data_IF_704138628715
#
_entry.id   IF_704138628715
#
_cell.length_a   1.000
_cell.length_b   1.000
_cell.length_c   1.000
_cell.angle_alpha   90.00
_cell.angle_beta   90.00
_cell.angle_gamma   90.00
#
_symmetry.space_group_name_H-M   'P 1'
#
loop_
_entity.id
_entity.type
_entity.pdbx_description
1 polymer ?
#
# COMPACT_ATOMS: atom_id res chain seq x y z
N UNK A 1 32.01 5.52 15.62
CA UNK A 1 31.21 6.38 16.07
C UNK A 1 29.54 6.33 15.74
N UNK A 2 29.29 5.44 14.95
CA UNK A 2 28.22 5.15 14.09
C UNK A 2 26.92 4.52 15.17
N UNK A 3 27.76 3.75 16.09
CA UNK A 3 26.68 2.75 17.18
C UNK A 3 26.00 4.09 17.94
N UNK A 4 26.77 4.66 18.43
CA UNK A 4 26.42 5.25 19.57
C UNK A 4 25.52 6.39 19.09
N UNK A 5 25.19 6.87 17.65
CA UNK A 5 24.08 7.76 17.65
C UNK A 5 22.77 6.83 17.46
N UNK A 6 22.20 5.89 16.44
CA UNK A 6 21.82 4.96 16.58
C UNK A 6 21.01 4.63 18.33
N UNK A 7 21.76 4.51 19.21
CA UNK A 7 21.21 4.18 20.54
C UNK A 7 20.55 6.18 20.84
N UNK A 8 21.49 6.49 20.99
CA UNK A 8 20.78 8.06 21.34
C UNK A 8 19.38 7.93 20.84
N UNK A 9 18.71 7.81 19.67
CA UNK A 9 17.98 8.20 18.73
C UNK A 9 16.63 7.56 19.43
N UNK A 10 17.27 6.20 19.02
CA UNK A 10 16.08 5.06 20.27
C UNK A 10 15.70 5.79 21.46
N UNK A 11 16.59 6.19 22.77
CA UNK A 11 16.29 6.88 23.65
C UNK A 11 15.93 8.16 24.08
N UNK A 12 15.81 9.16 23.06
CA UNK A 12 14.82 9.83 22.50
C UNK A 12 13.36 9.87 22.35
N UNK A 13 12.82 8.36 21.76
CA UNK A 13 12.11 8.64 21.19
C UNK A 13 11.41 7.78 22.24
N UNK A 14 11.71 7.07 22.75
CA UNK A 14 11.01 6.64 24.50
C UNK A 14 11.16 7.28 25.44
N UNK A 15 11.87 8.91 25.64
CA UNK A 15 11.43 9.71 26.86
C UNK A 15 10.41 10.70 25.96
N UNK A 16 9.82 10.74 25.19
CA UNK A 16 9.03 11.57 24.13
C UNK A 16 7.61 11.03 24.78
N UNK A 17 7.66 9.57 24.41
CA UNK A 17 5.81 8.99 24.52
C UNK A 17 6.40 8.82 26.08
N UNK A 18 6.93 8.89 26.96
CA UNK A 18 6.93 8.69 28.51
C UNK A 18 6.13 10.32 29.31
N UNK A 19 6.14 11.19 28.35
CA UNK A 19 5.74 12.43 28.49
C UNK A 19 4.84 12.93 28.74
N UNK A 20 4.15 12.06 27.59
CA UNK A 20 2.07 11.94 27.31
C UNK A 20 1.24 11.78 27.86
N UNK A 21 1.87 10.62 29.07
CA UNK A 21 0.54 9.82 29.97
C UNK A 21 0.41 10.47 31.37
N UNK A 22 0.68 11.25 31.34
CA UNK A 22 0.58 12.26 32.79
C UNK A 22 -0.50 13.81 33.03
N UNK A 23 -1.60 14.12 32.52
CA UNK A 23 -2.69 13.68 33.41
C UNK A 23 -3.94 13.88 33.26
N UNK A 24 -5.02 13.43 34.52
CA UNK A 24 -6.05 13.58 34.48
C UNK A 24 -6.09 14.07 36.35
N UNK A 25 -7.37 14.74 37.01
CA UNK A 25 -8.69 15.27 36.30
C UNK A 25 -9.15 16.54 37.27
N UNK A 26 -10.62 17.24 36.88
CA UNK A 26 -10.95 17.37 37.38
C UNK A 26 -11.51 18.92 37.54
N UNK A 27 -12.84 19.31 37.41
CA UNK A 27 -14.02 20.08 37.24
C UNK A 27 -13.86 21.71 37.67
N UNK A 28 -14.87 21.79 36.87
CA UNK A 28 -15.78 23.38 36.89
C UNK A 28 -15.46 24.73 37.42
N UNK A 29 -15.76 25.68 36.54
CA UNK A 29 -17.19 26.55 36.62
C UNK A 29 -16.66 27.46 35.78
N UNK A 30 -17.88 28.66 35.14
CA UNK A 30 -17.38 29.81 34.16
C UNK A 30 -17.00 31.35 34.78
N UNK A 31 -16.48 31.49 33.44
CA UNK A 31 -16.83 32.71 33.47
C UNK A 31 -16.10 33.34 31.90
N UNK A 32 -16.85 34.32 31.07
CA UNK A 32 -16.86 35.23 29.56
C UNK A 32 -15.73 35.94 29.67
N UNK A 33 -14.51 36.11 28.65
CA UNK A 33 -14.64 37.32 27.42
C UNK A 33 -12.56 36.76 27.87
N UNK A 34 -13.02 37.51 25.68
CA UNK A 34 -11.72 37.32 24.74
C UNK A 34 -10.42 36.68 24.65
N UNK A 35 -10.60 35.75 23.58
CA UNK A 35 -9.39 35.84 22.26
C UNK A 35 -7.89 35.28 22.76
N UNK A 36 -7.62 34.40 23.18
CA UNK A 36 -5.80 34.33 21.91
C UNK A 36 -5.74 33.07 21.41
N UNK A 37 -5.58 32.82 20.12
CA UNK A 37 -6.17 32.09 19.15
C UNK A 37 -5.26 30.62 19.03
N UNK A 38 -6.22 29.28 19.34
CA UNK A 38 -5.73 27.72 19.42
C UNK A 38 -6.02 27.70 18.16
N UNK A 39 -5.63 27.21 17.30
CA UNK A 39 -5.36 26.54 16.29
C UNK A 39 -5.88 25.32 16.32
N UNK A 40 -7.25 25.32 16.28
CA UNK A 40 -8.39 24.07 16.14
C UNK A 40 -7.66 23.37 14.75
N UNK A 41 -7.07 22.35 15.11
CA UNK A 41 -6.70 21.39 14.21
C UNK A 41 -8.00 21.17 13.27
N UNK A 42 -8.60 21.44 12.37
CA UNK A 42 -9.66 20.98 11.69
C UNK A 42 -9.67 19.54 11.53
N UNK A 43 -10.35 18.26 11.87
CA UNK A 43 -10.69 17.20 11.81
C UNK A 43 -11.42 17.43 10.30
N UNK A 44 -10.39 17.27 9.59
CA UNK A 44 -11.03 17.45 8.15
C UNK A 44 -11.78 15.78 7.88
N UNK A 45 -12.74 16.26 8.28
CA UNK A 45 -14.30 15.12 8.15
C UNK A 45 -13.82 14.94 6.55
N UNK A 46 -13.35 13.95 5.70
CA UNK A 46 -13.56 13.52 4.59
C UNK A 46 -14.79 13.21 4.19
N UNK A 47 -15.70 14.20 4.04
CA UNK A 47 -16.80 13.56 3.62
C UNK A 47 -16.73 13.04 2.24
N UNK A 48 -16.19 12.03 1.68
CA UNK A 48 -16.00 10.77 0.49
C UNK A 48 -16.84 9.94 1.00
N UNK A 49 -17.36 9.22 0.28
CA UNK A 49 -18.11 7.48 0.41
C UNK A 49 -16.91 6.94 1.12
N UNK A 50 -17.18 6.07 2.19
CA UNK A 50 -15.78 5.70 2.83
C UNK A 50 -14.84 4.49 2.65
N UNK A 51 -14.17 5.32 1.64
CA UNK A 51 -13.35 4.18 0.66
C UNK A 51 -12.26 3.70 1.17
N UNK A 52 -12.27 2.30 1.48
CA UNK A 52 -11.34 1.63 2.05
C UNK A 52 -10.18 1.21 1.18
N UNK A 53 -9.07 1.07 1.46
CA UNK A 53 -8.05 0.98 0.73
C UNK A 53 -7.69 -1.09 0.50
N UNK A 54 -8.30 -1.62 -0.18
CA UNK A 54 -8.49 -2.92 -0.39
C UNK A 54 -7.17 -3.40 -0.26
N UNK A 55 -6.45 -3.41 0.37
CA UNK A 55 -4.79 -4.10 1.01
C UNK A 55 -4.91 -4.89 1.95
N UNK A 56 -4.91 -6.47 1.50
CA UNK A 56 -4.92 -7.41 2.54
C UNK A 56 -3.44 -7.05 3.74
N UNK A 57 -3.80 -6.93 5.10
CA UNK A 57 -3.66 -6.02 6.12
C UNK A 57 -3.58 -4.50 6.39
N UNK A 58 -4.25 -3.90 6.12
CA UNK A 58 -4.71 -2.98 6.31
C UNK A 58 -6.22 -3.37 7.13
N UNK A 59 -5.74 -4.00 8.19
CA UNK A 59 -6.39 -5.04 8.98
C UNK A 59 -7.71 -3.13 9.75
N UNK A 60 -6.81 -2.15 10.37
CA UNK A 60 -8.05 -0.95 10.97
C UNK A 60 -8.66 -0.11 9.90
N UNK A 61 -8.32 -0.32 8.71
CA UNK A 61 -8.97 0.36 7.43
C UNK A 61 -8.67 1.91 7.34
N UNK A 62 -7.24 1.99 8.18
CA UNK A 62 -6.79 3.59 7.69
C UNK A 62 -6.15 3.74 6.50
N UNK A 63 -5.75 2.78 5.79
CA UNK A 63 -5.13 3.22 4.55
C UNK A 63 -3.46 3.04 4.46
N UNK A 64 -3.52 2.35 5.66
CA UNK A 64 -1.79 2.44 5.85
C UNK A 64 -1.14 0.83 6.71
N UNK A 65 -0.77 0.13 5.66
CA UNK A 65 -0.09 -0.85 6.31
C UNK A 65 1.07 -0.72 7.74
N UNK A 66 0.90 -0.43 8.86
CA UNK A 66 1.60 -0.25 10.09
C UNK A 66 1.08 -0.82 11.13
N UNK A 67 2.04 -0.63 12.90
CA UNK A 67 1.56 -1.52 13.64
C UNK A 67 0.42 -1.01 14.24
N UNK A 68 -0.21 -0.12 14.08
CA UNK A 68 -1.74 0.20 14.19
C UNK A 68 -2.71 -1.51 13.88
N UNK A 69 -1.98 -2.07 12.63
CA UNK A 69 -2.63 -2.94 11.73
C UNK A 69 -2.24 -4.08 12.50
N UNK A 70 -1.27 -3.90 13.15
CA UNK A 70 -0.63 -5.40 13.60
C UNK A 70 -0.68 -5.63 15.18
N UNK A 71 -1.11 -4.40 16.38
CA UNK A 71 -2.08 -4.35 17.06
C UNK A 71 -3.69 -4.79 16.66
N UNK A 72 -3.89 -4.19 15.77
CA UNK A 72 -5.53 -4.73 15.58
C UNK A 72 -5.75 -6.15 15.88
N UNK A 73 -4.82 -6.78 14.41
CA UNK A 73 -5.07 -7.97 14.34
C UNK A 73 -5.10 -9.06 16.23
N UNK A 74 -3.34 -8.39 16.65
CA UNK A 74 -3.44 -8.83 17.92
C UNK A 74 -4.98 -8.87 18.50
N UNK A 75 -5.34 -8.23 19.10
CA UNK A 75 -6.97 -7.67 19.64
C UNK A 75 -8.12 -8.63 18.91
N UNK A 76 -7.97 -8.80 17.76
CA UNK A 76 -8.86 -9.46 17.37
C UNK A 76 -8.42 -10.80 17.75
N UNK A 77 -7.37 -11.47 17.80
CA UNK A 77 -6.30 -13.53 18.36
C UNK A 77 -7.10 -13.26 19.47
N UNK A 78 -7.21 -11.90 20.60
CA UNK A 78 -7.55 -12.54 22.08
C UNK A 78 -9.24 -11.68 22.22
N UNK A 79 -9.79 -11.12 20.85
CA UNK A 79 -11.27 -11.32 21.23
C UNK A 79 -11.67 -10.05 21.44
N UNK A 80 -10.94 -8.70 21.63
CA UNK A 80 -11.32 -7.69 22.03
C UNK A 80 -11.96 -6.66 20.54
N UNK A 81 -11.49 -7.43 19.37
CA UNK A 81 -11.89 -6.16 18.71
C UNK A 81 -12.44 -7.42 17.34
N UNK A 82 -13.80 -6.55 16.18
CA UNK A 82 -13.98 -7.48 15.33
C UNK A 82 -12.99 -7.95 14.44
N UNK A 83 -13.78 -8.85 13.63
CA UNK A 83 -12.82 -9.67 12.52
C UNK A 83 -13.36 -8.98 11.38
N UNK A 84 -12.50 -8.27 10.24
CA UNK A 84 -12.40 -7.83 8.72
C UNK A 84 -11.94 -9.05 8.26
N UNK A 85 -12.55 -8.87 6.46
CA UNK A 85 -11.30 -9.79 5.87
C UNK A 85 -9.79 -9.24 5.73
N UNK A 86 -9.76 -7.58 5.59
CA UNK A 86 -8.32 -7.16 5.70
C UNK A 86 -7.26 -7.61 6.50
N UNK A 87 -8.28 -7.77 7.80
CA UNK A 87 -7.39 -8.61 8.72
C UNK A 87 -6.45 -10.01 8.60
N UNK A 88 -6.72 -10.28 7.42
CA UNK A 88 -6.18 -11.91 6.68
C UNK A 88 -5.40 -11.24 6.33
N UNK A 89 -3.87 -11.03 6.58
CA UNK A 89 -2.98 -10.01 6.00
C UNK A 89 -2.01 -10.95 4.78
N UNK A 90 -2.47 -12.37 5.32
CA UNK A 90 -1.92 -13.38 4.60
C UNK A 90 -2.03 -14.07 3.92
N UNK A 91 -3.78 -13.86 3.30
CA UNK A 91 -4.47 -14.52 2.90
C UNK A 91 -4.72 -16.31 2.62
N UNK A 92 -4.36 -16.91 3.82
CA UNK A 92 -5.09 -17.56 4.22
C UNK A 92 -5.97 -18.59 4.59
N UNK A 93 -7.20 -17.65 5.02
CA UNK A 93 -8.40 -17.39 5.05
C UNK A 93 -8.70 -17.90 6.68
N UNK A 94 -7.51 -17.54 7.69
CA UNK A 94 -7.81 -17.47 8.90
C UNK A 94 -6.83 -16.00 9.46
N UNK A 95 -7.30 -15.67 10.24
CA UNK A 95 -7.09 -14.71 11.68
C UNK A 95 -6.19 -14.63 11.96
N UNK A 96 -4.67 -15.16 12.38
CA UNK A 96 -3.58 -15.73 13.42
C UNK A 96 -2.61 -14.94 13.36
N UNK A 97 -1.51 -15.94 14.03
CA UNK A 97 -0.39 -15.32 14.33
C UNK A 97 0.56 -15.02 12.86
N UNK A 98 0.51 -15.74 11.71
CA UNK A 98 0.49 -15.66 10.48
C UNK A 98 0.69 -14.30 9.64
N UNK A 99 -0.67 -13.80 10.32
CA UNK A 99 -0.95 -12.15 9.51
C UNK A 99 -0.07 -11.76 10.28
N UNK A 100 0.45 -11.44 11.55
CA UNK A 100 0.94 -10.47 12.49
C UNK A 100 2.66 -10.63 12.04
N UNK A 101 2.57 -12.03 11.55
CA UNK A 101 4.38 -11.98 10.83
C UNK A 101 4.42 -11.22 9.70
N UNK A 102 3.07 -11.70 8.75
CA UNK A 102 3.06 -10.70 7.51
C UNK A 102 3.42 -9.18 7.50
N UNK A 103 2.34 -9.05 7.90
CA UNK A 103 2.66 -7.11 8.66
C UNK A 103 3.85 -6.74 8.89
N UNK A 104 4.35 -7.32 9.79
CA UNK A 104 5.88 -7.37 10.11
C UNK A 104 6.72 -7.70 9.15
N UNK A 105 6.89 -8.40 8.04
CA UNK A 105 7.55 -8.48 6.48
C UNK A 105 7.17 -7.21 5.87
N UNK A 106 5.86 -6.92 5.39
CA UNK A 106 5.07 -5.80 4.97
C UNK A 106 5.77 -4.27 5.47
N UNK A 107 6.01 -4.37 7.21
CA UNK A 107 6.76 -2.84 7.30
C UNK A 107 8.06 -2.38 7.16
N UNK A 108 8.64 -3.98 7.18
CA UNK A 108 9.86 -3.91 6.60
C UNK A 108 10.56 -4.09 5.64
N UNK A 109 9.51 -4.14 4.51
CA UNK A 109 9.89 -4.68 2.90
C UNK A 109 10.96 -5.79 2.70
N UNK A 110 10.27 -6.52 3.01
CA UNK A 110 10.26 -8.32 3.03
C UNK A 110 9.61 -9.21 3.06
N UNK A 111 8.22 -8.46 2.37
CA UNK A 111 7.38 -9.52 2.06
C UNK A 111 8.14 -9.65 0.86
N UNK A 112 7.33 -11.51 0.48
CA UNK A 112 7.66 -12.02 -0.65
C UNK A 112 6.47 -12.16 -1.81
N UNK A 113 5.27 -11.22 -0.99
CA UNK A 113 3.90 -11.50 -1.98
C UNK A 113 2.71 -10.54 -0.77
N UNK A 114 2.01 -9.70 -1.82
CA UNK A 114 0.85 -8.93 -1.45
C UNK A 114 -0.77 -9.83 -2.05
N UNK A 115 -1.50 -9.23 -1.09
CA UNK A 115 -2.66 -9.94 -1.80
C UNK A 115 -3.76 -8.43 -1.77
N UNK A 116 -4.21 -8.18 -2.90
CA UNK A 116 -5.32 -7.12 -2.44
C UNK A 116 -6.49 -6.97 -3.40
N UNK A 117 -7.49 -6.31 -3.30
CA UNK A 117 -8.61 -6.18 -4.05
C UNK A 117 -8.71 -5.47 -5.21
N UNK A 118 -8.35 -5.66 -6.53
CA UNK A 118 -8.47 -5.22 -7.67
C UNK A 118 -9.67 -4.55 -8.15
N UNK A 119 -8.86 -3.64 -9.48
CA UNK A 119 -10.56 -2.89 -9.55
C UNK A 119 -11.38 -3.22 -10.43
N UNK A 120 -11.40 -4.73 -10.61
CA UNK A 120 -12.49 -5.81 -11.01
C UNK A 120 -13.32 -6.43 -9.49
N UNK A 121 -12.46 -6.15 -8.10
CA UNK A 121 -13.36 -6.45 -7.28
C UNK A 121 -12.49 -8.09 -6.59
N UNK A 122 -12.01 -8.35 -7.82
CA UNK A 122 -11.26 -9.56 -7.44
C UNK A 122 -9.85 -9.20 -6.60
N UNK A 123 -9.62 -10.59 -5.27
CA UNK A 123 -8.86 -10.87 -4.64
C UNK A 123 -7.37 -11.10 -5.50
N UNK A 124 -6.21 -10.56 -5.67
CA UNK A 124 -5.06 -10.66 -6.41
C UNK A 124 -3.90 -10.47 -5.88
N UNK A 125 -3.02 -11.59 -5.93
CA UNK A 125 -1.55 -12.25 -5.08
C UNK A 125 -0.77 -11.63 -6.27
N UNK A 126 0.24 -11.08 -5.24
CA UNK A 126 1.57 -10.39 -6.36
C UNK A 126 2.83 -10.90 -5.80
N UNK A 127 3.70 -11.84 -6.20
CA UNK A 127 5.26 -11.70 -5.66
C UNK A 127 6.12 -10.67 -6.09
N UNK A 128 6.36 -10.44 -4.99
CA UNK A 128 7.75 -9.46 -4.68
C UNK A 128 8.92 -10.09 -4.14
N UNK A 129 10.28 -9.05 -5.28
CA UNK A 129 9.98 -7.26 -5.39
C UNK A 129 9.41 -8.02 -7.16
N UNK A 130 8.47 -7.14 -7.37
CA UNK A 130 8.40 -6.89 -8.75
C UNK A 130 9.56 -7.04 -9.68
N UNK A 131 10.01 -7.28 -10.71
CA UNK A 131 11.21 -7.47 -11.28
C UNK A 131 10.85 -7.20 -13.04
N UNK A 132 10.26 -8.23 -13.47
CA UNK A 132 9.73 -8.25 -15.02
C UNK A 132 8.09 -8.27 -15.61
N UNK A 133 7.64 -7.00 -15.70
CA UNK A 133 6.41 -6.41 -15.71
C UNK A 133 5.92 -6.53 -17.83
N UNK A 134 4.70 -7.06 -18.31
CA UNK A 134 4.48 -6.06 -19.57
C UNK A 134 2.70 -5.87 -19.03
N UNK A 135 3.23 -4.73 -19.44
CA UNK A 135 1.98 -3.36 -19.71
C UNK A 135 1.18 -3.36 -20.71
N UNK A 136 0.27 -3.66 -20.69
CA UNK A 136 -0.29 -3.79 -21.34
C UNK A 136 -1.89 -2.48 -21.56
N UNK A 137 -1.38 -1.68 -20.93
CA UNK A 137 -2.19 -0.17 -21.00
C UNK A 137 -1.39 1.54 -20.91
N UNK A 138 -1.76 1.98 -21.36
CA UNK A 138 -1.18 3.05 -21.69
C UNK A 138 -1.39 3.85 -19.61
N UNK A 139 -1.88 4.01 -19.09
CA UNK A 139 -2.42 4.40 -17.68
C UNK A 139 -1.14 3.62 -16.78
N UNK A 140 -0.99 2.60 -16.87
CA UNK A 140 -0.11 1.66 -15.65
C UNK A 140 0.90 2.57 -16.55
N UNK A 141 1.54 2.01 -18.24
CA UNK A 141 3.03 3.17 -18.35
C UNK A 141 3.21 4.25 -17.86
N UNK A 142 2.22 5.29 -17.89
CA UNK A 142 2.24 6.39 -16.91
C UNK A 142 2.55 6.26 -15.25
N UNK A 143 1.90 5.45 -14.87
CA UNK A 143 1.99 4.99 -13.23
C UNK A 143 3.76 4.74 -13.46
N UNK A 144 4.07 3.73 -13.83
CA UNK A 144 5.44 3.26 -13.97
C UNK A 144 6.63 4.14 -14.16
N UNK A 145 5.76 4.93 -15.30
CA UNK A 145 6.87 6.26 -15.33
C UNK A 145 6.82 7.32 -14.12
N UNK A 146 5.81 7.69 -13.28
CA UNK A 146 5.80 8.02 -12.31
C UNK A 146 6.98 7.95 -11.32
N UNK A 147 6.83 6.63 -10.70
CA UNK A 147 7.83 5.53 -10.02
C UNK A 147 8.70 5.13 -10.53
N UNK A 148 9.04 6.09 -11.57
CA UNK A 148 10.81 5.52 -11.89
C UNK A 148 11.20 4.17 -12.41
N UNK A 149 10.42 3.61 -12.62
CA UNK A 149 10.96 1.96 -12.82
C UNK A 149 10.08 0.85 -14.78
N UNK A 150 10.91 2.13 -14.85
CA UNK A 150 10.73 1.47 -16.74
C UNK A 150 11.51 0.51 -17.37
N UNK A 151 12.38 0.12 -16.47
CA UNK A 151 13.43 -0.50 -16.91
C UNK A 151 12.87 -2.06 -16.63
N UNK A 152 12.18 -2.26 -15.77
CA UNK A 152 11.49 -3.54 -15.07
C UNK A 152 10.33 -4.21 -16.18
N UNK A 153 9.90 -2.73 -17.16
CA UNK A 153 8.79 -3.08 -18.55
C UNK A 153 10.03 -4.03 -19.22
N UNK A 154 9.33 -5.40 -19.99
CA UNK A 154 9.75 -6.47 -20.55
C UNK A 154 9.05 -6.29 -21.73
N UNK A 155 7.58 -6.08 -22.03
CA UNK A 155 6.81 -6.35 -23.23
C UNK A 155 5.70 -5.07 -22.76
N UNK A 156 5.40 -4.31 -23.85
CA UNK A 156 4.40 -3.56 -24.29
C UNK A 156 3.62 -3.56 -25.35
N UNK A 157 2.17 -2.61 -25.27
CA UNK A 157 1.37 -2.57 -26.29
C UNK A 157 1.68 -2.20 -27.65
N UNK A 158 1.03 -2.11 -28.59
CA UNK A 158 1.87 -2.18 -30.24
C UNK A 158 1.30 -0.41 -29.83
N UNK A 159 0.32 0.06 -29.06
CA UNK A 159 -0.27 1.34 -29.03
C UNK A 159 1.25 1.86 -28.73
N UNK A 160 2.15 1.81 -27.14
CA UNK A 160 2.80 1.81 -26.83
C UNK A 160 4.61 2.33 -27.14
N UNK A 161 4.85 1.29 -28.21
CA UNK A 161 5.89 1.64 -29.50
C UNK A 161 5.32 2.72 -30.41
N UNK A 162 4.38 3.09 -30.19
CA UNK A 162 4.04 4.44 -31.20
C UNK A 162 4.57 5.96 -30.11
N UNK A 163 4.78 5.70 -29.27
CA UNK A 163 4.65 6.89 -28.26
C UNK A 163 6.11 7.15 -27.65
N UNK A 164 7.14 7.27 -29.30
CA UNK A 164 8.17 7.68 -28.83
C UNK A 164 8.93 9.14 -28.09
N UNK A 165 8.00 10.12 -28.15
CA UNK A 165 8.32 11.21 -27.51
C UNK A 165 7.97 11.85 -25.95
N UNK A 166 6.59 10.62 -25.24
CA UNK A 166 6.04 10.54 -24.21
C UNK A 166 6.69 9.45 -23.48
N UNK A 167 7.09 8.19 -23.96
CA UNK A 167 7.91 7.42 -23.71
C UNK A 167 8.97 6.20 -24.28
N UNK A 168 9.94 7.14 -24.26
CA UNK A 168 11.31 6.59 -25.01
C UNK A 168 11.71 5.46 -25.07
N UNK A 169 11.73 5.45 -23.50
CA UNK A 169 12.60 4.00 -23.38
C UNK A 169 11.23 2.87 -23.13
N UNK A 170 10.00 2.78 -22.99
CA UNK A 170 9.18 1.73 -22.88
C UNK A 170 8.51 1.77 -24.46
N UNK A 171 9.12 2.61 -25.34
CA UNK A 171 8.48 2.48 -26.58
C UNK A 171 9.44 1.17 -27.64
N UNK A 172 10.26 1.78 -26.78
CA UNK A 172 11.80 0.53 -27.73
C UNK A 172 11.18 -1.10 -26.71
N UNK A 173 10.62 -1.29 -25.94
CA UNK A 173 10.37 -2.47 -25.07
C UNK A 173 9.54 -3.58 -26.04
N UNK A 174 9.56 -4.54 -26.14
CA UNK A 174 9.04 -5.85 -26.93
C UNK A 174 7.37 -5.69 -27.01
N UNK A 175 6.81 -5.64 -28.42
CA UNK A 175 5.63 -5.40 -28.65
C UNK A 175 4.92 -6.80 -28.76
N UNK A 176 4.22 -6.62 -27.43
CA UNK A 176 3.10 -8.03 -27.35
C UNK A 176 1.23 -7.81 -27.38
N UNK A 177 0.88 -6.81 -28.52
CA UNK A 177 -0.21 -6.91 -29.14
C UNK A 177 -0.75 -6.01 -29.00
N UNK A 178 -1.73 -5.52 -28.72
CA UNK A 178 -3.14 -4.76 -28.86
C UNK A 178 -3.66 -4.81 -27.53
N UNK A 179 -4.11 -3.78 -26.68
CA UNK A 179 -4.59 -3.66 -25.79
C UNK A 179 -5.76 -4.72 -25.34
N UNK A 180 -6.40 -4.82 -26.48
CA UNK A 180 -8.05 -5.50 -26.48
C UNK A 180 -7.99 -6.85 -27.69
N UNK A 181 -6.22 -6.77 -28.05
CA UNK A 181 -5.88 -7.99 -28.83
C UNK A 181 -4.23 -8.45 -28.60
N UNK A 182 -4.41 -8.93 -27.30
CA UNK A 182 -3.10 -9.36 -26.61
C UNK A 182 -2.65 -10.54 -27.51
N UNK A 183 -1.23 -10.28 -28.08
CA UNK A 183 -0.46 -11.97 -28.39
C UNK A 183 0.24 -12.96 -27.09
N UNK A 184 -0.64 -13.74 -26.82
CA UNK A 184 -0.43 -13.86 -25.30
C UNK A 184 0.82 -14.90 -25.71
N UNK A 185 1.02 -15.62 -26.78
CA UNK A 185 2.39 -16.10 -26.91
C UNK A 185 3.86 -15.16 -26.76
N UNK A 186 3.58 -13.54 -27.20
CA UNK A 186 4.38 -13.13 -27.01
C UNK A 186 4.69 -12.55 -25.91
N UNK A 187 3.37 -12.27 -25.08
CA UNK A 187 3.51 -12.21 -23.51
C UNK A 187 3.92 -13.32 -22.71
N UNK A 188 4.17 -15.19 -22.80
CA UNK A 188 4.21 -15.46 -22.50
C UNK A 188 6.42 -15.52 -22.74
N UNK A 189 6.74 -15.50 -23.73
CA UNK A 189 7.70 -15.44 -24.53
C UNK A 189 8.74 -14.43 -23.57
N UNK A 190 8.20 -13.06 -23.16
CA UNK A 190 8.86 -11.85 -22.37
C UNK A 190 8.79 -12.88 -21.31
N UNK A 191 8.66 -13.59 -20.54
CA UNK A 191 8.93 -14.29 -19.58
C UNK A 191 8.30 -12.88 -18.27
N UNK A 192 7.09 -12.09 -18.53
CA UNK A 192 6.83 -11.55 -17.01
C UNK A 192 6.60 -12.17 -15.84
N UNK A 193 6.40 -11.45 -14.93
CA UNK A 193 5.92 -12.29 -13.24
C UNK A 193 4.88 -11.52 -13.10
N UNK A 194 4.50 -10.46 -13.93
CA UNK A 194 3.84 -9.81 -13.49
C UNK A 194 3.22 -8.97 -14.91
N UNK A 195 1.65 -9.17 -15.28
CA UNK A 195 0.81 -8.33 -16.59
C UNK A 195 0.08 -7.62 -16.00
N UNK A 196 -0.06 -6.51 -16.54
CA UNK A 196 -0.67 -5.02 -16.20
C UNK A 196 -2.12 -4.96 -16.83
N UNK A 197 -2.82 -5.38 -17.17
CA UNK A 197 -4.43 -5.00 -18.10
C UNK A 197 -5.22 -4.05 -17.17
N UNK A 198 -6.37 -4.07 -18.07
CA UNK A 198 -7.51 -3.44 -18.14
C UNK A 198 -8.59 -4.40 -17.12
N UNK A 199 -9.19 -4.03 -15.82
CA UNK A 199 -9.90 -4.94 -15.57
C UNK A 199 -11.50 -5.24 -16.25
N UNK A 200 -11.78 -4.39 -17.37
CA UNK A 200 -12.41 -5.12 -18.40
C UNK A 200 -12.09 -5.66 -19.66
N UNK A 201 -10.69 -5.52 -19.95
CA UNK A 201 -10.02 -6.06 -21.44
C UNK A 201 -8.84 -6.53 -21.11
N UNK A 202 -8.17 -7.62 -21.59
CA UNK A 202 -8.81 -8.65 -22.88
C UNK A 202 -10.59 -9.37 -22.04
#
# INVERSE_FOLDING_TARGET
MKRKAKIMVLLEVAVVLSSVFLAAPVSAADQNTETSRTAATAAVGTGGDDFVLGIYGNANEDGRINMQDYTYIGRIIDGEEEKNELADANYDGEIDIADLTQIGLIILGRESELTFIDASGEDVTVSLPIERMAVLNTDFAEAIAVLDERDKVVGVTTTLTGYTRFFPELSTKTDVGGWYTPDIEAILAVEPDTVCVYAKWP
#
